data_IF_846267248705
#
_entry.id   IF_846267248705
#
_cell.length_a   1.000
_cell.length_b   1.000
_cell.length_c   1.000
_cell.angle_alpha   90.00
_cell.angle_beta   90.00
_cell.angle_gamma   90.00
#
_symmetry.space_group_name_H-M   'P 1'
#
loop_
_entity.id
_entity.type
_entity.pdbx_description
1 polymer ?
#
# COMPACT_ATOMS: atom_id res chain seq x y z
N UNK A 1 -7.12 0.71 4.16
CA UNK A 1 -7.06 0.85 5.04
C UNK A 1 -6.94 -0.24 6.52
N UNK A 2 -6.56 0.05 8.22
CA UNK A 2 -6.37 -0.42 8.86
C UNK A 2 -7.41 0.16 9.64
N UNK A 3 -8.37 -0.31 10.79
CA UNK A 3 -8.85 -0.09 11.71
C UNK A 3 -8.69 -1.07 12.78
N UNK A 4 -9.27 -0.45 14.22
CA UNK A 4 -9.29 -0.87 15.18
C UNK A 4 -10.37 -0.92 15.89
N UNK A 5 -11.21 -2.22 16.26
CA UNK A 5 -12.78 -2.15 16.04
C UNK A 5 -13.07 -2.79 17.61
N UNK A 6 -13.53 -2.08 17.80
CA UNK A 6 -14.36 -2.62 19.27
C UNK A 6 -15.90 -3.39 19.04
N UNK A 7 -16.02 -4.78 19.44
CA UNK A 7 -17.09 -5.65 18.85
C UNK A 7 -17.98 -5.09 19.65
N UNK A 8 -17.89 -4.56 21.04
CA UNK A 8 -18.33 -4.49 22.50
C UNK A 8 -19.27 -3.43 22.45
N UNK A 9 -18.60 -2.43 21.94
CA UNK A 9 -18.93 -0.72 21.59
C UNK A 9 -19.40 -0.17 20.23
N UNK A 10 -18.67 -1.20 19.64
CA UNK A 10 -18.56 -0.83 18.54
C UNK A 10 -17.56 0.87 17.53
N UNK A 11 -16.97 1.18 18.59
CA UNK A 11 -16.17 2.19 18.54
C UNK A 11 -14.30 2.09 17.94
N UNK A 12 -13.92 2.75 16.98
CA UNK A 12 -12.97 2.57 16.28
C UNK A 12 -11.76 3.41 16.32
N UNK A 13 -10.70 3.05 16.22
CA UNK A 13 -9.15 3.68 15.94
C UNK A 13 -8.74 3.51 14.87
N UNK A 14 -7.50 4.74 14.27
CA UNK A 14 -7.39 4.59 13.76
C UNK A 14 -5.64 4.05 14.24
N UNK A 15 -5.53 4.22 14.95
CA UNK A 15 -4.14 3.87 16.10
C UNK A 15 -4.37 2.29 16.81
N UNK A 16 -3.49 1.29 16.45
CA UNK A 16 -3.48 0.32 16.98
C UNK A 16 -3.59 1.03 18.38
N UNK A 17 -4.73 -0.26 19.03
CA UNK A 17 -5.19 -0.53 20.63
C UNK A 17 -5.43 -1.94 20.71
N UNK A 18 -4.68 -2.48 21.91
CA UNK A 18 -5.06 -4.23 22.11
C UNK A 18 -6.37 -4.20 22.84
N UNK A 19 -7.10 -3.13 23.93
CA UNK A 19 -8.04 -2.94 24.40
C UNK A 19 -9.11 -1.76 24.19
N UNK A 20 -10.41 -2.24 24.67
CA UNK A 20 -10.74 -0.79 24.01
C UNK A 20 -10.88 0.14 25.48
N UNK A 21 -10.77 1.44 25.28
CA UNK A 21 -10.59 2.26 26.32
C UNK A 21 -11.92 2.82 26.83
N UNK A 22 -13.08 2.47 26.41
CA UNK A 22 -14.63 2.92 27.05
C UNK A 22 -14.98 1.60 27.50
N UNK A 23 -14.60 -0.29 27.36
CA UNK A 23 -15.38 -0.92 27.74
C UNK A 23 -14.71 -2.45 28.33
N UNK A 24 -13.16 -2.06 28.14
CA UNK A 24 -12.01 -2.68 28.25
C UNK A 24 -11.84 -4.54 27.15
N UNK A 25 -12.71 -4.11 25.98
CA UNK A 25 -13.44 -5.33 25.67
C UNK A 25 -12.26 -5.67 24.51
N UNK A 26 -11.53 -7.00 23.89
CA UNK A 26 -10.49 -7.24 23.10
C UNK A 26 -10.72 -6.53 21.97
N UNK A 27 -10.08 -5.86 21.31
CA UNK A 27 -10.02 -4.77 20.12
C UNK A 27 -9.61 -6.16 18.94
N UNK A 28 -10.19 -6.05 17.94
CA UNK A 28 -9.92 -6.52 16.31
C UNK A 28 -9.58 -5.85 15.33
N UNK A 29 -8.76 -6.14 14.50
CA UNK A 29 -8.10 -5.52 13.60
C UNK A 29 -9.21 -5.69 12.03
N UNK A 30 -9.65 -4.46 11.81
CA UNK A 30 -10.49 -4.60 10.59
C UNK A 30 -9.76 -3.80 9.45
N UNK A 31 -9.42 -4.42 8.06
CA UNK A 31 -9.09 -4.25 6.64
C UNK A 31 -10.13 -4.12 5.90
N UNK A 32 -9.73 -2.52 5.41
CA UNK A 32 -10.76 -1.97 4.36
C UNK A 32 -9.71 -1.49 3.14
N UNK A 33 -10.35 -2.12 2.28
CA UNK A 33 -9.11 -2.27 0.75
C UNK A 33 -9.96 -0.70 -0.09
N UNK A 34 -8.60 0.07 -0.44
CA UNK A 34 -9.25 1.48 -0.74
C UNK A 34 -10.09 1.65 -2.15
N UNK A 35 -9.71 0.75 -3.28
CA UNK A 35 -9.96 0.77 -4.35
C UNK A 35 -11.74 -0.04 -4.02
N UNK A 36 -12.03 -0.39 -3.32
CA UNK A 36 -13.48 -0.73 -3.27
C UNK A 36 -14.43 0.29 -2.18
N UNK A 37 -13.80 0.64 -1.53
CA UNK A 37 -14.71 1.92 -0.40
C UNK A 37 -14.83 3.03 -0.65
N UNK A 38 -15.97 3.63 -0.45
CA UNK A 38 -16.60 5.12 -0.50
C UNK A 38 -15.74 5.96 0.86
N UNK A 39 -15.96 7.14 -0.16
CA UNK A 39 -15.43 7.93 0.70
C UNK A 39 -15.90 9.45 0.05
N UNK A 40 -16.25 10.20 1.13
CA UNK A 40 -16.62 11.32 0.51
C UNK A 40 -15.86 12.61 1.54
N UNK A 41 -15.66 13.86 0.50
CA UNK A 41 -14.86 15.26 1.34
C UNK A 41 -15.36 16.03 2.28
N UNK A 42 -15.15 15.58 3.57
CA UNK A 42 -15.95 16.23 4.56
C UNK A 42 -15.38 17.79 4.76
N UNK A 43 -13.90 17.87 4.13
CA UNK A 43 -13.30 19.68 4.48
C UNK A 43 -11.87 19.45 3.83
N UNK A 44 -11.48 20.18 3.74
CA UNK A 44 -9.81 20.29 3.01
C UNK A 44 -9.22 21.85 3.33
N UNK A 45 -8.07 21.64 3.74
CA UNK A 45 -7.01 23.30 3.98
C UNK A 45 -6.27 23.12 2.81
N UNK A 46 -6.06 23.96 2.29
CA UNK A 46 -4.61 24.23 1.08
C UNK A 46 -4.15 24.88 2.17
N UNK A 47 -2.85 24.43 1.96
CA UNK A 47 -1.29 24.68 2.90
C UNK A 47 -0.63 25.32 2.02
N UNK A 48 -0.40 26.71 1.98
CA UNK A 48 0.74 27.77 1.03
C UNK A 48 1.71 28.05 2.24
N UNK A 49 1.86 27.67 3.53
CA UNK A 49 3.27 28.17 4.20
C UNK A 49 3.99 26.87 4.12
N UNK A 50 5.51 26.83 3.67
CA UNK A 50 6.19 25.97 4.01
C UNK A 50 6.56 25.49 5.68
N UNK A 51 6.95 24.49 5.62
CA UNK A 51 7.41 23.52 6.78
C UNK A 51 8.48 22.93 6.39
N UNK A 52 9.57 23.04 7.47
CA UNK A 52 10.98 22.34 7.06
C UNK A 52 10.76 20.90 6.84
N UNK A 53 9.76 19.93 7.07
CA UNK A 53 9.51 19.10 6.91
C UNK A 53 8.47 18.86 5.08
N UNK A 54 7.50 20.13 5.23
CA UNK A 54 6.57 20.03 3.74
C UNK A 54 6.94 21.65 3.13
N UNK A 55 7.92 21.76 2.40
CA UNK A 55 8.54 22.82 1.07
C UNK A 55 7.96 22.75 0.00
N UNK A 56 7.28 21.42 -0.56
CA UNK A 56 6.39 21.42 -1.68
C UNK A 56 5.41 22.27 -1.29
N UNK A 57 4.88 23.20 -1.54
CA UNK A 57 3.82 24.23 -1.61
C UNK A 57 3.27 24.57 -2.88
N UNK A 58 1.91 24.65 -3.02
CA UNK A 58 0.44 24.70 -2.04
C UNK A 58 0.58 23.11 -2.08
N UNK A 59 -0.15 22.62 -1.07
CA UNK A 59 -0.71 20.96 -1.04
C UNK A 59 -1.81 21.37 -0.31
N UNK A 60 -2.93 20.61 -0.76
CA UNK A 60 -4.06 20.28 0.27
C UNK A 60 -4.12 19.32 0.96
N UNK A 61 -4.52 19.26 1.81
CA UNK A 61 -4.91 18.39 3.32
C UNK A 61 -6.76 18.20 3.33
N UNK A 62 -7.16 16.95 2.33
CA UNK A 62 -8.36 16.47 2.50
C UNK A 62 -8.47 16.02 3.42
N UNK A 63 -10.21 15.94 4.66
CA UNK A 63 -10.94 15.21 5.53
C UNK A 63 -12.02 14.67 4.53
N UNK A 64 -10.77 12.95 5.12
CA UNK A 64 -12.14 11.97 3.66
C UNK A 64 -12.77 11.61 5.02
N UNK A 65 -14.36 11.37 4.51
CA UNK A 65 -15.66 10.69 5.26
C UNK A 65 -15.54 9.24 4.61
N UNK A 66 -15.14 7.93 5.31
CA UNK A 66 -15.81 6.70 5.03
C UNK A 66 -17.45 6.74 5.19
N UNK A 67 -17.93 5.25 4.79
CA UNK A 67 -19.33 4.93 4.80
C UNK A 67 -19.78 4.81 6.56
N UNK A 68 -18.66 4.57 7.59
CA UNK A 68 -19.34 4.69 8.54
C UNK A 68 -18.95 5.83 9.31
N UNK A 69 -18.64 7.38 9.05
CA UNK A 69 -18.31 8.11 9.45
C UNK A 69 -17.11 8.71 9.53
N UNK A 70 -16.54 7.60 9.73
CA UNK A 70 -14.98 7.72 10.21
C UNK A 70 -14.18 9.21 9.25
N UNK A 71 -13.25 9.87 9.93
CA UNK A 71 -12.41 10.82 9.57
C UNK A 71 -11.05 9.95 8.62
N UNK A 72 -10.29 10.84 7.98
CA UNK A 72 -9.05 10.38 7.70
C UNK A 72 -8.61 11.30 6.95
N UNK A 73 -7.45 11.94 6.99
CA UNK A 73 -6.45 13.08 6.35
C UNK A 73 -5.63 12.74 5.57
N UNK A 74 -5.72 12.84 3.72
CA UNK A 74 -5.08 13.16 3.20
C UNK A 74 -4.41 13.96 2.19
N UNK A 75 -3.12 14.31 2.37
CA UNK A 75 -2.58 15.17 1.76
C UNK A 75 -2.56 14.76 -0.24
N UNK A 76 -2.66 15.80 -0.82
CA UNK A 76 -2.54 16.10 -2.17
C UNK A 76 -1.92 17.23 -2.88
N UNK A 77 -1.75 17.12 -3.94
CA UNK A 77 -0.99 18.16 -4.58
C UNK A 77 -2.55 18.95 -5.53
N UNK A 78 -3.45 18.08 -5.47
CA UNK A 78 -5.19 18.67 -5.99
C UNK A 78 -5.62 19.64 -5.10
N UNK A 79 -6.19 20.70 -5.81
CA UNK A 79 -6.60 21.92 -5.33
C UNK A 79 -7.90 21.61 -5.36
N UNK A 80 -8.87 21.78 -4.25
CA UNK A 80 -10.28 21.31 -4.18
C UNK A 80 -10.62 23.01 -3.75
N UNK A 81 -12.28 22.99 -4.01
CA UNK A 81 -12.99 24.03 -3.59
C UNK A 81 -14.44 23.45 -3.12
N UNK A 82 -15.10 24.98 -2.51
CA UNK A 82 -16.20 24.34 -1.38
C UNK A 82 -17.07 23.41 -2.32
N UNK A 83 -16.98 23.69 -3.43
CA UNK A 83 -18.48 22.81 -4.06
C UNK A 83 -17.95 21.46 -4.22
N UNK A 84 -16.89 20.80 -3.65
CA UNK A 84 -16.12 19.60 -4.13
C UNK A 84 -16.84 19.02 -1.97
N UNK A 85 -17.40 19.73 -1.12
CA UNK A 85 -17.89 18.96 0.04
C UNK A 85 -18.86 18.06 -0.47
N UNK A 86 -18.90 16.83 0.33
CA UNK A 86 -19.58 15.67 -0.21
C UNK A 86 -19.47 15.07 -1.38
N UNK A 87 -18.80 15.34 -1.84
CA UNK A 87 -18.86 14.86 -3.32
C UNK A 87 -17.72 13.28 -3.19
N UNK A 88 -17.86 12.70 -3.69
CA UNK A 88 -17.39 10.87 -3.57
C UNK A 88 -15.54 11.00 -4.11
N UNK A 89 -15.14 10.86 -3.38
CA UNK A 89 -13.64 10.81 -3.38
C UNK A 89 -13.29 8.82 -3.73
N UNK A 90 -12.99 9.05 -4.52
CA UNK A 90 -12.06 7.97 -5.09
C UNK A 90 -10.87 7.97 -5.53
N UNK A 91 -10.09 6.87 -4.85
CA UNK A 91 -9.07 6.19 -4.89
C UNK A 91 -8.42 6.05 -6.90
N UNK A 92 -7.63 6.98 -7.76
CA UNK A 92 -7.54 6.70 -8.43
C UNK A 92 -6.39 5.14 -8.72
N UNK A 93 -7.22 4.12 -9.86
CA UNK A 93 -6.14 3.48 -10.15
C UNK A 93 -4.94 3.68 -11.24
N UNK A 94 -3.89 2.59 -11.14
CA UNK A 94 -2.82 3.39 -12.10
C UNK A 94 -1.66 2.17 -12.35
N UNK A 95 -0.96 2.08 -13.48
CA UNK A 95 0.02 1.22 -13.87
C UNK A 95 0.88 0.74 -12.39
N UNK A 96 1.22 2.06 -12.01
CA UNK A 96 2.00 1.65 -10.25
C UNK A 96 1.11 2.66 -9.30
N UNK A 97 1.29 1.46 -8.07
CA UNK A 97 0.36 2.16 -7.17
C UNK A 97 1.62 2.32 -5.90
N UNK A 98 1.46 3.69 -4.59
CA UNK A 98 2.77 3.76 -3.89
C UNK A 98 1.94 3.61 -2.77
N UNK A 99 2.03 2.64 -1.16
CA UNK A 99 1.68 2.92 0.06
C UNK A 99 3.15 3.42 0.61
N UNK A 100 2.57 4.00 1.82
CA UNK A 100 3.10 4.13 2.96
C UNK A 100 3.42 2.49 4.06
N UNK A 101 3.77 1.69 4.43
CA UNK A 101 3.34 0.69 5.49
C UNK A 101 3.24 1.61 7.21
N UNK A 102 2.39 1.58 7.86
CA UNK A 102 2.14 2.22 8.94
C UNK A 102 2.22 1.14 9.81
N UNK A 103 1.54 -0.04 10.03
CA UNK A 103 1.34 -0.97 11.19
C UNK A 103 1.53 -2.16 10.65
N UNK A 104 1.23 -2.40 9.69
CA UNK A 104 1.18 -3.77 8.70
C UNK A 104 1.29 -4.37 7.23
N UNK A 105 2.62 -4.59 6.74
CA UNK A 105 2.78 -5.26 5.55
C UNK A 105 1.19 -5.70 4.66
N UNK A 106 0.18 -6.81 5.61
CA UNK A 106 -0.34 -7.68 4.71
C UNK A 106 -1.58 -6.83 4.11
N UNK A 107 -1.82 -5.89 5.04
CA UNK A 107 -3.13 -4.72 4.94
C UNK A 107 -2.21 -3.89 3.57
N UNK A 108 -1.02 -3.28 3.69
CA UNK A 108 -0.53 -2.60 2.85
C UNK A 108 -0.18 -2.85 1.23
N UNK A 109 0.34 -4.00 1.25
CA UNK A 109 0.34 -4.71 -0.20
C UNK A 109 -1.16 -5.10 -0.86
N UNK A 110 -2.01 -5.66 0.05
CA UNK A 110 -3.15 -5.42 -0.68
C UNK A 110 -3.83 -4.31 -1.03
N UNK A 111 -3.86 -3.36 -0.20
CA UNK A 111 -4.21 -2.36 -0.76
C UNK A 111 -3.61 -1.34 -2.32
N UNK A 112 -1.94 -1.73 -1.87
CA UNK A 112 -0.89 -1.48 -3.09
C UNK A 112 -1.51 -2.20 -4.51
N UNK A 113 -2.05 -3.60 -4.32
CA UNK A 113 -2.36 -4.58 -5.35
C UNK A 113 -3.63 -3.69 -5.84
N UNK A 114 -4.72 -3.77 -5.31
CA UNK A 114 -5.79 -3.32 -5.33
C UNK A 114 -6.07 -1.45 -6.13
N UNK A 115 -4.96 -1.05 -5.92
CA UNK A 115 -4.77 0.26 -6.85
C UNK A 115 -4.19 -0.08 -8.00
N UNK A 116 -4.02 -1.60 -8.36
CA UNK A 116 -3.37 -1.41 -9.59
C UNK A 116 -4.36 -1.50 -10.99
N UNK A 117 -4.08 -1.24 -12.20
CA UNK A 117 -5.29 -0.93 -13.05
C UNK A 117 -4.73 -2.21 -13.45
N UNK A 118 -5.95 -3.31 -13.91
CA UNK A 118 -5.57 -4.22 -14.78
C UNK A 118 -5.20 -5.69 -13.62
N UNK A 119 -5.36 -5.38 -12.88
CA UNK A 119 -4.89 -6.34 -11.74
C UNK A 119 -6.21 -6.72 -10.80
N UNK A 120 -6.38 -7.91 -10.88
CA UNK A 120 -6.78 -8.91 -10.34
C UNK A 120 -6.43 -9.85 -9.94
N UNK A 121 -6.16 -10.11 -8.37
CA UNK A 121 -5.42 -11.37 -7.60
C UNK A 121 -6.08 -12.70 -8.18
N UNK A 122 -7.27 -13.56 -8.39
CA UNK A 122 -7.86 -14.00 -9.08
C UNK A 122 -7.82 -14.46 -10.08
N UNK A 123 -6.92 -13.60 -11.20
CA UNK A 123 -7.00 -13.50 -12.20
C UNK A 123 -5.58 -14.31 -12.71
N UNK A 124 -4.70 -14.53 -11.66
CA UNK A 124 -3.36 -15.31 -11.59
C UNK A 124 -3.54 -16.58 -10.87
N UNK A 125 -4.81 -17.15 -10.80
CA UNK A 125 -4.82 -18.64 -9.91
C UNK A 125 -4.61 -19.82 -11.16
N UNK A 126 -3.91 -20.52 -10.71
CA UNK A 126 -3.06 -21.32 -11.51
C UNK A 126 -2.32 -20.72 -12.89
N UNK A 127 -1.54 -19.65 -12.45
CA UNK A 127 -0.24 -18.71 -13.21
C UNK A 127 0.72 -18.87 -12.16
N UNK A 128 2.11 -18.87 -13.12
CA UNK A 128 3.04 -18.61 -12.02
C UNK A 128 3.84 -17.32 -12.13
N UNK A 129 3.46 -16.30 -11.13
CA UNK A 129 3.74 -14.91 -10.55
C UNK A 129 4.87 -15.19 -10.13
N UNK A 130 5.69 -14.09 -10.58
CA UNK A 130 7.53 -14.01 -10.36
C UNK A 130 7.00 -12.55 -9.58
N UNK A 131 7.26 -12.79 -8.30
CA UNK A 131 7.28 -11.43 -7.46
C UNK A 131 8.58 -10.72 -7.24
N UNK A 132 9.09 -9.71 -7.56
CA UNK A 132 10.26 -9.27 -7.66
C UNK A 132 10.13 -8.55 -6.28
N UNK A 133 10.89 -8.78 -5.07
CA UNK A 133 10.83 -7.80 -4.12
C UNK A 133 12.50 -7.46 -3.78
N UNK A 134 12.58 -5.79 -3.85
CA UNK A 134 13.77 -5.51 -3.84
C UNK A 134 13.84 -4.36 -3.07
N UNK A 135 14.66 -4.33 -2.07
CA UNK A 135 15.19 -2.99 -1.30
C UNK A 135 16.30 -2.03 -2.34
N UNK A 136 15.46 -0.95 -2.22
CA UNK A 136 16.01 0.44 -3.21
C UNK A 136 16.67 1.27 -2.35
N UNK A 137 16.99 1.13 -0.69
CA UNK A 137 18.10 2.13 -0.40
C UNK A 137 18.44 1.01 0.44
N UNK A 138 20.39 1.21 0.30
CA UNK A 138 21.20 0.27 0.99
C UNK A 138 21.91 0.99 2.11
N UNK A 139 21.24 0.85 3.01
CA UNK A 139 22.22 0.98 4.40
C UNK A 139 22.06 0.08 5.23
N UNK A 140 22.47 -1.18 5.02
CA UNK A 140 22.70 -2.56 5.75
C UNK A 140 22.52 -2.04 7.22
N UNK A 141 21.27 -2.70 7.45
CA UNK A 141 20.57 -2.37 9.05
C UNK A 141 19.74 -4.13 8.97
N UNK A 142 19.84 -4.07 10.29
CA UNK A 142 18.63 -4.70 10.62
C UNK A 142 17.05 -4.90 10.48
N UNK A 143 17.03 -3.66 10.65
CA UNK A 143 15.27 -3.44 10.32
C UNK A 143 15.20 -3.66 8.90
N UNK A 144 16.16 -3.53 7.96
CA UNK A 144 16.17 -3.65 6.49
C UNK A 144 15.76 -4.96 6.12
N UNK A 145 16.23 -6.06 6.81
CA UNK A 145 15.78 -7.70 6.62
C UNK A 145 14.75 -7.89 6.95
N UNK A 146 14.67 -7.11 8.25
CA UNK A 146 12.96 -7.53 9.06
C UNK A 146 11.44 -6.93 8.46
N UNK A 147 11.92 -5.87 7.59
CA UNK A 147 10.73 -5.62 6.65
C UNK A 147 10.70 -5.92 5.66
N UNK A 148 11.64 -7.00 5.47
CA UNK A 148 11.93 -7.69 3.53
C UNK A 148 10.85 -8.48 4.08
N UNK A 149 11.54 -9.49 5.13
CA UNK A 149 10.91 -10.77 5.41
C UNK A 149 9.38 -10.58 5.58
N UNK A 150 9.27 -9.90 6.44
CA UNK A 150 7.68 -9.43 6.87
C UNK A 150 7.17 -9.03 5.25
N UNK A 151 7.38 -8.32 4.79
CA UNK A 151 6.74 -8.16 3.19
C UNK A 151 6.83 -9.69 2.45
N UNK A 152 8.02 -10.27 2.76
CA UNK A 152 7.84 -11.80 1.84
C UNK A 152 6.61 -12.82 2.49
N UNK A 153 6.61 -12.79 4.01
CA UNK A 153 5.66 -13.62 4.57
C UNK A 153 4.24 -12.59 4.64
N UNK A 154 4.03 -11.58 4.42
CA UNK A 154 2.65 -11.24 3.83
C UNK A 154 2.15 -11.27 2.91
N UNK A 155 3.01 -11.66 1.60
CA UNK A 155 3.20 -11.55 0.39
C UNK A 155 2.29 -12.98 0.61
N UNK A 156 2.86 -13.94 1.22
CA UNK A 156 2.90 -15.33 0.75
C UNK A 156 1.43 -15.93 1.68
N UNK A 157 0.98 -14.93 2.51
CA UNK A 157 0.04 -14.98 3.28
C UNK A 157 -1.24 -14.48 1.95
N UNK A 158 -1.22 -13.33 1.32
CA UNK A 158 -2.36 -13.33 0.51
C UNK A 158 -2.18 -14.53 -1.03
N UNK A 159 -1.28 -14.86 -1.19
CA UNK A 159 -1.38 -15.92 -2.50
C UNK A 159 -1.94 -17.17 -1.93
N UNK A 160 -1.98 -17.40 -0.02
CA UNK A 160 -2.00 -19.00 -0.03
C UNK A 160 -3.33 -18.21 1.04
N UNK A 161 -3.96 -17.47 1.17
CA UNK A 161 -5.18 -17.34 2.18
C UNK A 161 -6.19 -17.47 0.84
N UNK A 162 -5.93 -16.37 -0.25
CA UNK A 162 -6.72 -16.70 -1.28
C UNK A 162 -6.64 -18.19 -2.25
N UNK A 163 -5.94 -18.60 -1.92
CA UNK A 163 -5.76 -20.40 -2.47
C UNK A 163 -6.99 -21.47 -1.73
N UNK A 164 -6.97 -21.35 -0.23
CA UNK A 164 -7.67 -21.78 0.90
C UNK A 164 -9.15 -21.35 1.54
N UNK A 165 -9.91 -20.51 0.82
CA UNK A 165 -11.06 -19.92 0.93
C UNK A 165 -12.05 -19.58 -0.21
N UNK A 166 -12.45 -20.88 -0.68
CA UNK A 166 -13.78 -21.16 -1.23
C UNK A 166 -14.28 -22.05 -0.64
N UNK A 167 -14.96 -21.59 0.48
CA UNK A 167 -15.91 -22.90 1.08
C UNK A 167 -17.73 -22.59 0.45
N UNK A 168 -17.76 -23.34 -0.83
CA UNK A 168 -18.73 -22.84 -1.80
C UNK A 168 -19.99 -23.60 -0.53
N UNK A 169 -21.20 -22.66 -0.29
CA UNK A 169 -22.17 -22.84 0.63
C UNK A 169 -22.77 -24.50 0.47
N UNK A 170 -22.14 -25.36 -0.09
CA UNK A 170 -22.52 -26.95 0.04
C UNK A 170 -21.56 -27.97 0.51
N UNK A 171 -20.52 -27.20 0.93
CA UNK A 171 -19.28 -27.88 1.63
C UNK A 171 -18.69 -29.38 1.29
N UNK A 172 -18.71 -28.66 0.09
CA UNK A 172 -17.41 -30.03 -0.96
C UNK A 172 -16.33 -29.05 -1.09
N UNK A 173 -15.06 -29.33 -0.57
CA UNK A 173 -13.65 -29.16 -1.33
C UNK A 173 -13.50 -29.38 -2.45
N UNK A 174 -13.80 -28.06 -3.48
CA UNK A 174 -12.87 -27.86 -4.40
C UNK A 174 -11.56 -28.05 -4.51
N UNK A 175 -11.09 -28.48 -5.17
CA UNK A 175 -9.43 -28.57 -5.69
C UNK A 175 -8.59 -27.06 -5.45
N UNK A 176 -7.64 -27.11 -4.03
CA UNK A 176 -6.86 -25.75 -4.13
C UNK A 176 -6.45 -26.07 -4.71
N UNK A 177 -6.70 -24.54 -5.59
CA UNK A 177 -6.48 -23.52 -6.38
C UNK A 177 -4.07 -23.73 -5.67
N UNK A 178 -3.41 -23.90 -6.83
CA UNK A 178 -1.87 -24.18 -6.21
C UNK A 178 -1.60 -22.82 -6.96
N UNK A 179 -1.18 -21.68 -6.18
CA UNK A 179 -0.45 -20.78 -6.67
C UNK A 179 1.29 -20.97 -7.06
N UNK A 180 2.08 -21.22 -8.62
CA UNK A 180 3.48 -21.74 -8.42
C UNK A 180 3.96 -19.63 -8.00
N UNK A 181 3.70 -19.69 -6.84
CA UNK A 181 4.41 -18.28 -6.60
C UNK A 181 6.23 -18.77 -6.59
N UNK A 182 6.86 -17.46 -6.76
CA UNK A 182 8.29 -17.47 -7.30
C UNK A 182 8.55 -15.74 -6.42
N UNK A 183 8.98 -16.32 -5.62
CA UNK A 183 9.81 -14.96 -5.10
C UNK A 183 11.03 -14.41 -4.94
N UNK A 184 11.50 -13.70 -5.75
CA UNK A 184 12.48 -13.17 -6.25
C UNK A 184 13.34 -12.37 -5.14
N UNK A 185 14.36 -12.53 -4.03
CA UNK A 185 14.68 -11.13 -3.55
C UNK A 185 15.79 -11.22 -3.67
N UNK A 186 16.56 -10.30 -4.43
CA UNK A 186 18.07 -9.85 -4.73
C UNK A 186 18.86 -10.68 -3.60
N UNK A 187 18.49 -10.01 -2.39
CA UNK A 187 19.20 -10.36 -0.79
C UNK A 187 18.76 -11.51 -0.43
N UNK A 188 17.73 -12.21 -0.57
CA UNK A 188 17.54 -13.56 -0.01
C UNK A 188 17.35 -14.71 -1.03
N UNK A 189 18.62 -14.87 -0.88
CA UNK A 189 18.93 -16.39 -1.98
C UNK A 189 17.83 -17.78 -1.41
N UNK A 190 16.64 -16.97 -2.19
CA UNK A 190 15.72 -18.32 -2.21
C UNK A 190 15.28 -18.95 -3.51
N UNK A 191 16.39 -19.99 -3.68
CA UNK A 191 16.08 -20.81 -4.64
C UNK A 191 15.54 -20.52 -6.19
N UNK A 192 17.23 -19.64 -6.94
CA UNK A 192 17.11 -19.40 -8.20
C UNK A 192 16.98 -20.68 -8.96
N UNK A 193 17.03 -21.74 -8.91
CA UNK A 193 16.93 -22.82 -9.87
C UNK A 193 15.75 -22.97 -10.80
N UNK A 194 15.72 -22.43 -12.16
CA UNK A 194 14.02 -22.69 -12.88
C UNK A 194 13.39 -20.97 -13.34
N UNK A 195 14.13 -20.42 -13.55
CA UNK A 195 13.42 -19.18 -14.14
C UNK A 195 13.46 -19.14 -15.59
N UNK A 196 12.22 -20.37 -16.47
CA UNK A 196 11.74 -19.79 -17.42
C UNK A 196 10.42 -19.62 -17.58
N UNK A 197 10.04 -18.70 -17.30
CA UNK A 197 8.63 -18.33 -17.03
C UNK A 197 7.87 -16.97 -17.83
N UNK A 198 6.62 -17.32 -18.62
CA UNK A 198 6.01 -17.02 -19.37
C UNK A 198 5.02 -15.67 -18.63
N UNK A 199 5.36 -14.58 -19.67
CA UNK A 199 4.45 -12.95 -19.86
C UNK A 199 3.43 -12.68 -18.95
N UNK A 200 3.54 -12.59 -17.90
CA UNK A 200 3.02 -11.61 -16.19
C UNK A 200 4.52 -11.45 -15.38
N UNK A 201 5.15 -10.53 -15.17
CA UNK A 201 5.72 -10.43 -14.09
C UNK A 201 4.85 -9.27 -12.97
N UNK A 202 5.10 -9.46 -11.87
CA UNK A 202 4.28 -8.43 -11.21
C UNK A 202 5.86 -7.99 -10.29
N UNK A 203 5.93 -6.95 -10.19
CA UNK A 203 7.14 -6.46 -8.98
C UNK A 203 6.70 -5.63 -7.82
N UNK A 204 6.97 -6.14 -6.96
CA UNK A 204 6.44 -5.15 -5.29
C UNK A 204 7.90 -5.20 -4.43
N UNK A 205 7.91 -4.22 -5.00
CA UNK A 205 9.47 -3.40 -4.05
C UNK A 205 9.41 -2.88 -2.55
N UNK A 206 9.92 -3.43 -1.58
CA UNK A 206 9.64 -2.44 -0.78
C UNK A 206 10.74 -1.12 -0.21
N UNK A 207 10.72 0.12 -0.49
CA UNK A 207 11.76 1.49 -0.24
C UNK A 207 11.19 1.79 0.78
N UNK A 208 12.64 1.59 1.73
CA UNK A 208 13.15 1.59 3.14
C UNK A 208 13.69 3.41 3.10
N UNK A 209 12.46 4.43 2.87
CA UNK A 209 14.01 5.59 3.31
C UNK A 209 14.15 6.16 4.55
N UNK A 210 15.56 6.45 4.81
CA UNK A 210 16.12 6.74 6.16
C UNK A 210 15.81 8.43 5.93
N UNK A 211 14.75 9.30 6.84
CA UNK A 211 14.64 10.44 6.68
C UNK A 211 15.81 11.15 6.44
N UNK A 212 15.58 12.84 6.27
CA UNK A 212 16.93 13.86 6.54
C UNK A 212 17.49 13.53 7.86
N UNK A 213 18.75 13.98 8.52
CA UNK A 213 19.50 13.80 9.65
C UNK A 213 18.91 14.73 10.91
N UNK A 214 17.77 15.22 10.52
CA UNK A 214 17.15 15.68 11.33
C UNK A 214 15.78 15.29 12.19
N UNK A 215 14.73 14.01 11.57
CA UNK A 215 14.38 12.95 11.39
C UNK A 215 14.91 11.71 11.52
N UNK A 216 15.17 10.67 12.65
CA UNK A 216 15.89 9.56 12.94
C UNK A 216 14.67 8.59 12.23
N UNK A 217 13.54 8.40 11.41
CA UNK A 217 12.94 7.19 11.99
C UNK A 217 12.64 7.37 10.55
N UNK A 218 13.24 5.83 9.96
CA UNK A 218 12.77 5.06 8.76
C UNK A 218 11.82 4.96 8.23
N UNK A 219 11.01 5.26 7.02
CA UNK A 219 9.65 4.98 6.25
C UNK A 219 9.75 3.83 5.16
N UNK A 220 8.87 2.87 5.98
CA UNK A 220 8.58 1.59 4.82
C UNK A 220 7.43 2.30 3.61
N UNK A 221 8.06 1.89 2.44
CA UNK A 221 6.95 1.93 1.50
C UNK A 221 7.13 1.26 0.56
N UNK A 222 5.97 0.65 0.21
CA UNK A 222 5.25 -0.58 -1.09
C UNK A 222 5.56 0.11 -2.25
N UNK A 223 6.10 -0.28 -3.33
CA UNK A 223 5.91 0.33 -4.85
C UNK A 223 5.15 -0.99 -5.18
N UNK A 224 4.28 -1.32 -5.90
CA UNK A 224 3.54 -2.38 -7.33
C UNK A 224 3.87 -1.51 -8.21
N UNK A 225 3.74 -2.92 -9.38
CA UNK A 225 3.32 -2.37 -10.91
C UNK A 225 3.87 -3.95 -11.64
N UNK A 226 2.93 -3.89 -12.60
CA UNK A 226 3.29 -5.19 -13.72
C UNK A 226 4.67 -4.57 -14.22
N UNK A 227 5.07 -4.06 -14.26
CA UNK A 227 6.66 -3.19 -15.13
C UNK A 227 7.77 -2.92 -14.06
N UNK A 228 8.48 -3.98 -13.93
CA UNK A 228 9.77 -3.34 -13.20
C UNK A 228 10.44 -2.32 -13.91
N UNK A 229 10.71 -1.44 -15.05
CA UNK A 229 11.28 -0.49 -15.38
C UNK A 229 10.44 0.76 -14.60
N UNK A 230 9.18 0.70 -14.86
CA UNK A 230 8.00 2.00 -14.41
C UNK A 230 8.33 1.54 -12.50
N UNK A 231 8.55 0.98 -11.91
CA UNK A 231 8.60 0.69 -10.73
C UNK A 231 10.39 1.25 -10.18
N UNK A 232 11.04 1.18 -11.17
CA UNK A 232 12.36 1.57 -10.82
C UNK A 232 12.60 2.65 -11.50
N UNK A 233 11.65 3.68 -12.13
CA UNK A 233 11.21 5.22 -12.65
C UNK A 233 11.15 5.83 -11.07
N UNK A 234 9.43 5.57 -10.93
CA UNK A 234 9.02 5.89 -9.99
C UNK A 234 9.95 6.36 -8.58
N UNK A 235 10.80 4.90 -7.94
CA UNK A 235 11.66 5.06 -7.09
C UNK A 235 12.81 6.02 -7.37
N UNK A 236 12.96 5.71 -8.36
CA UNK A 236 14.56 6.82 -8.86
C UNK A 236 13.91 8.38 -8.45
N UNK A 237 12.54 8.50 -9.07
CA UNK A 237 11.79 9.84 -8.99
C UNK A 237 12.14 10.44 -7.30
N UNK A 238 11.74 9.18 -6.39
CA UNK A 238 11.57 9.37 -5.11
C UNK A 238 12.60 9.95 -4.53
N UNK A 239 13.87 9.30 -4.81
CA UNK A 239 15.34 9.23 -4.47
C UNK A 239 15.66 10.35 -4.99
N UNK A 240 15.34 11.38 -6.09
CA UNK A 240 15.91 12.27 -6.52
C UNK A 240 16.89 12.18 -7.72
N UNK A 241 17.22 10.82 -8.27
CA UNK A 241 18.22 10.32 -9.02
C UNK A 241 17.92 10.65 -10.49
N UNK A 242 16.62 11.35 -10.87
CA UNK A 242 16.24 11.26 -12.02
C UNK A 242 15.00 11.86 -12.58
N UNK A 243 14.68 12.10 -13.88
CA UNK A 243 13.10 13.00 -14.29
C UNK A 243 12.29 11.65 -15.11
N UNK A 244 11.18 11.78 -14.66
CA UNK A 244 9.95 10.87 -15.19
C UNK A 244 9.36 11.36 -16.56
N UNK A 245 9.18 9.95 -17.21
CA UNK A 245 8.42 10.82 -18.55
C UNK A 245 7.70 9.25 -18.71
N UNK A 246 6.51 9.24 -17.59
CA UNK A 246 5.28 8.37 -17.87
C UNK A 246 4.15 8.93 -17.94
N UNK A 247 2.89 8.76 -18.21
CA UNK A 247 1.86 8.87 -17.87
C UNK A 247 0.97 8.28 -16.65
N UNK A 248 1.86 8.76 -15.05
CA UNK A 248 0.93 8.63 -14.15
C UNK A 248 -0.50 9.50 -14.06
N UNK A 249 -1.37 9.22 -13.36
CA UNK A 249 -2.09 10.45 -12.76
C UNK A 249 -1.19 11.60 -12.29
N UNK A 250 -1.71 12.51 -13.37
CA UNK A 250 -0.96 13.50 -13.05
C UNK A 250 -0.71 14.42 -11.94
N UNK A 251 -1.16 14.02 -10.98
CA UNK A 251 -1.01 14.95 -9.76
C UNK A 251 -0.45 14.09 -8.64
N UNK A 252 0.05 13.06 -8.39
CA UNK A 252 0.74 12.47 -7.36
C UNK A 252 2.09 11.81 -7.80
N UNK A 253 2.81 12.28 -8.98
CA UNK A 253 4.14 11.88 -9.32
C UNK A 253 4.87 12.76 -9.02
N UNK A 254 4.83 13.99 -9.06
CA UNK A 254 5.72 15.34 -8.91
C UNK A 254 5.04 15.64 -7.56
N UNK A 255 4.77 15.26 -6.87
CA UNK A 255 4.18 15.56 -5.38
C UNK A 255 5.15 14.58 -4.25
N UNK A 256 6.12 13.73 -5.34
CA UNK A 256 6.31 12.70 -4.60
C UNK A 256 7.50 12.83 -3.54
N UNK A 257 8.20 13.43 -2.80
CA UNK A 257 9.22 13.52 -1.56
C UNK A 257 8.05 14.20 -0.29
N UNK A 258 7.29 13.31 0.39
CA UNK A 258 7.05 14.06 1.91
C UNK A 258 6.04 13.77 2.18
N UNK A 259 6.13 12.30 3.61
CA UNK A 259 5.43 12.48 4.48
C UNK A 259 3.91 12.10 4.60
N UNK A 260 3.06 10.88 4.41
CA UNK A 260 2.24 10.86 5.44
C UNK A 260 2.64 10.74 6.91
#
# INVERSE_FOLDING_TARGET
MIRWLCKNCNLKWIHPVDVCINCNSKIEKQITILANSRFTIAGFSEITVPSTLHPKLPYTVLLLKDEHGNLMPKKTMKRFSDADINKEFVFEKGDVSLIKVKYDYYAAILNALSLLDNFEINEYKNKRILLHAELLDDKKDTLEKKSQLQMVDAIKQIFEKDAGSIVDVNGKNSDAAEYDLIIDVPFLRVNQDALKISNSKLTIANAIFAPNKDEPTHMNMLIAGRESNKVNQVFNALVGKGEFKGKVSGDELEANIREI
#
